data_IF_032785080411
#
_entry.id   IF_032785080411
#
_cell.length_a   1.000
_cell.length_b   1.000
_cell.length_c   1.000
_cell.angle_alpha   90.00
_cell.angle_beta   90.00
_cell.angle_gamma   90.00
#
_symmetry.space_group_name_H-M   'P 1'
#
loop_
_entity.id
_entity.type
_entity.pdbx_description
1 polymer ?
#
# COMPACT_ATOMS: atom_id res chain seq x y z
N UNK A 1 -1.31 8.39 28.31
CA UNK A 1 -1.04 7.55 27.62
C UNK A 1 -0.68 7.61 26.03
N UNK A 2 0.49 7.78 25.49
CA UNK A 2 0.71 8.26 24.08
C UNK A 2 -0.22 7.30 22.99
N UNK A 3 0.02 8.01 21.66
CA UNK A 3 -0.93 7.48 20.67
C UNK A 3 0.29 7.04 19.48
N UNK A 4 0.05 5.97 18.98
CA UNK A 4 0.90 5.70 17.51
C UNK A 4 0.22 6.50 16.56
N UNK A 5 1.19 6.52 15.65
CA UNK A 5 0.67 7.15 13.97
C UNK A 5 -0.68 6.59 13.51
N UNK A 6 -0.92 5.77 13.65
CA UNK A 6 -2.34 5.25 13.28
C UNK A 6 -3.45 5.41 14.23
N UNK A 7 -2.85 5.74 15.21
CA UNK A 7 -4.00 6.11 16.61
C UNK A 7 -4.53 7.87 16.30
N UNK A 8 -3.56 8.44 15.86
CA UNK A 8 -3.24 9.77 15.86
C UNK A 8 -3.58 10.07 14.25
N UNK A 9 -3.73 9.44 13.35
CA UNK A 9 -4.45 9.43 12.08
C UNK A 9 -5.94 9.28 12.46
N UNK A 10 -6.24 8.38 12.82
CA UNK A 10 -7.94 8.02 13.30
C UNK A 10 -8.28 8.78 13.96
N UNK A 11 -7.38 9.91 15.02
CA UNK A 11 -7.98 10.83 16.16
C UNK A 11 -8.30 11.88 15.35
N UNK A 12 -7.55 12.47 14.12
CA UNK A 12 -7.91 13.35 13.62
C UNK A 12 -8.99 13.64 12.78
N UNK A 13 -9.42 12.50 12.20
CA UNK A 13 -10.66 11.96 11.00
C UNK A 13 -12.08 11.77 12.13
N UNK A 14 -11.74 11.35 12.88
CA UNK A 14 -12.90 10.89 13.70
C UNK A 14 -13.24 12.73 14.85
N UNK A 15 -12.15 13.45 15.44
CA UNK A 15 -12.87 14.47 15.72
C UNK A 15 -12.15 14.56 17.08
N UNK A 16 -11.54 13.52 17.63
CA UNK A 16 -11.40 13.13 19.04
C UNK A 16 -10.64 12.11 19.34
N UNK A 17 -9.55 11.91 20.49
CA UNK A 17 -8.61 10.98 21.06
C UNK A 17 -9.28 9.76 20.58
N UNK A 18 -8.52 8.41 20.28
CA UNK A 18 -8.76 7.73 19.85
C UNK A 18 -7.90 6.65 20.05
N UNK A 19 -7.96 5.09 20.68
CA UNK A 19 -6.98 4.37 20.87
C UNK A 19 -7.44 3.19 20.13
N UNK A 20 -6.24 2.35 19.84
CA UNK A 20 -6.76 1.00 19.83
C UNK A 20 -8.02 -0.12 19.87
N UNK A 21 -8.36 -1.04 19.53
CA UNK A 21 -9.77 -1.10 19.99
C UNK A 21 -11.02 -0.68 20.05
N UNK A 22 -10.99 0.82 19.86
CA UNK A 22 -12.38 1.31 19.59
C UNK A 22 -12.53 1.31 18.61
N UNK A 23 -14.13 0.80 18.38
CA UNK A 23 -15.27 1.05 16.95
C UNK A 23 -15.26 2.79 16.88
N UNK A 24 -14.79 3.09 15.41
CA UNK A 24 -15.19 4.60 15.55
C UNK A 24 -15.63 4.61 13.95
N UNK A 25 -16.72 5.67 13.35
CA UNK A 25 -16.98 6.35 12.19
C UNK A 25 -15.73 7.10 12.17
N UNK A 26 -15.11 6.95 11.28
CA UNK A 26 -14.09 8.10 10.63
C UNK A 26 -14.39 8.07 9.11
N UNK A 27 -13.62 9.69 8.60
CA UNK A 27 -14.01 10.28 7.54
C UNK A 27 -12.77 9.13 6.84
N UNK A 28 -13.40 9.82 5.52
CA UNK A 28 -12.11 9.27 4.25
C UNK A 28 -11.85 10.36 3.40
N UNK A 29 -10.70 10.03 2.96
CA UNK A 29 -10.10 11.27 2.03
C UNK A 29 -9.94 10.62 0.88
N UNK A 30 -9.90 9.76 0.51
CA UNK A 30 -9.43 8.92 -0.46
C UNK A 30 -10.98 7.97 -0.79
N UNK A 31 -11.27 6.99 -1.55
CA UNK A 31 -11.75 5.82 -2.24
C UNK A 31 -11.10 5.38 -3.74
N UNK A 32 -10.45 4.31 -3.33
CA UNK A 32 -9.78 3.73 -5.10
C UNK A 32 -9.66 2.43 -5.07
N UNK A 33 -9.78 2.51 -6.64
CA UNK A 33 -10.13 1.04 -7.06
C UNK A 33 -10.00 1.11 -8.65
N UNK A 34 -9.92 -0.27 -8.86
CA UNK A 34 -9.06 -0.79 -10.49
C UNK A 34 -10.56 -1.35 -11.08
N UNK A 35 -10.27 -1.76 -11.95
CA UNK A 35 -11.33 -2.53 -12.91
C UNK A 35 -11.83 -3.73 -12.49
N UNK A 36 -11.57 -4.61 -12.05
CA UNK A 36 -11.63 -6.12 -10.94
C UNK A 36 -12.77 -5.49 -10.23
N UNK A 37 -12.77 -4.78 -9.26
CA UNK A 37 -13.59 -4.56 -7.89
C UNK A 37 -14.13 -3.28 -8.19
N UNK A 38 -13.84 -2.17 -8.67
CA UNK A 38 -14.83 -1.25 -8.58
C UNK A 38 -16.49 -1.79 -9.50
N UNK A 39 -16.30 -1.99 -10.11
CA UNK A 39 -17.72 -3.02 -10.84
C UNK A 39 -18.36 -3.80 -9.75
N UNK A 40 -18.03 -4.31 -8.75
CA UNK A 40 -18.85 -4.78 -7.76
C UNK A 40 -19.54 -3.34 -6.86
N UNK A 41 -17.91 -3.00 -6.41
CA UNK A 41 -18.42 -1.29 -5.80
C UNK A 41 -19.52 -0.45 -6.13
N UNK A 42 -20.13 -0.38 -7.91
CA UNK A 42 -20.68 0.31 -8.29
C UNK A 42 -22.00 -0.38 -8.89
N UNK A 43 -22.03 -1.50 -8.58
CA UNK A 43 -23.24 -2.40 -8.71
C UNK A 43 -23.99 -1.97 -7.40
N UNK A 44 -23.45 -2.53 -5.99
CA UNK A 44 -23.75 -2.17 -4.51
C UNK A 44 -24.06 -1.01 -4.53
N UNK A 45 -23.41 0.26 -5.20
CA UNK A 45 -24.25 1.70 -4.84
C UNK A 45 -25.59 1.47 -5.67
N UNK A 46 -25.08 1.24 -7.22
CA UNK A 46 -26.66 1.38 -8.02
C UNK A 46 -27.74 0.58 -7.50
N UNK A 47 -27.32 -0.69 -7.09
CA UNK A 47 -28.40 -1.21 -6.21
C UNK A 47 -29.47 -1.10 -5.12
N UNK A 48 -28.37 -0.13 -4.16
CA UNK A 48 -28.59 0.85 -2.93
C UNK A 48 -29.70 2.18 -3.72
N UNK A 49 -29.92 2.38 -5.00
CA UNK A 49 -30.89 3.28 -5.14
C UNK A 49 -29.82 5.09 -5.52
N UNK A 50 -28.97 4.74 -4.90
CA UNK A 50 -28.00 5.57 -4.60
C UNK A 50 -27.54 6.74 -6.11
N UNK A 51 -27.73 7.83 -6.66
CA UNK A 51 -27.04 8.59 -7.41
C UNK A 51 -25.84 9.70 -7.29
N UNK A 52 -25.79 9.52 -5.95
CA UNK A 52 -24.45 10.77 -5.35
C UNK A 52 -23.39 10.24 -4.75
N UNK A 53 -22.40 11.03 -5.08
CA UNK A 53 -21.16 10.18 -4.31
C UNK A 53 -20.70 11.54 -3.37
N UNK A 54 -20.56 10.95 -1.84
CA UNK A 54 -20.19 11.82 -1.32
C UNK A 54 -18.97 12.95 -1.23
N UNK A 55 -18.05 12.12 -2.38
CA UNK A 55 -16.82 13.18 -2.54
C UNK A 55 -16.04 12.52 -3.82
N UNK A 56 -16.55 12.95 -5.12
CA UNK A 56 -16.22 12.42 -6.52
C UNK A 56 -14.43 13.13 -6.57
N UNK A 57 -14.44 13.87 -5.70
CA UNK A 57 -12.32 14.68 -5.96
C UNK A 57 -12.13 13.36 -4.95
N UNK A 58 -12.42 12.65 -4.01
CA UNK A 58 -11.71 11.93 -3.25
C UNK A 58 -12.03 10.02 -3.80
N UNK A 59 -12.74 10.03 -4.79
CA UNK A 59 -12.32 8.87 -5.50
C UNK A 59 -11.72 9.00 -6.91
N UNK A 60 -11.02 8.09 -6.88
CA UNK A 60 -9.96 7.76 -8.18
C UNK A 60 -10.56 5.91 -9.07
N UNK A 61 -10.79 5.66 -9.73
CA UNK A 61 -10.17 4.64 -11.01
C UNK A 61 -9.33 4.56 -11.72
N UNK A 62 -8.37 3.21 -11.29
CA UNK A 62 -7.57 3.35 -12.42
C UNK A 62 -7.82 1.85 -13.16
N UNK A 63 -8.15 2.10 -14.62
CA UNK A 63 -7.83 0.86 -15.04
C UNK A 63 -6.28 -0.08 -15.43
N UNK A 64 -6.26 -0.98 -14.54
CA UNK A 64 -4.63 -1.21 -14.46
C UNK A 64 -4.40 -3.09 -14.70
N UNK A 65 -5.62 -3.75 -13.95
CA UNK A 65 -5.43 -5.17 -14.20
C UNK A 65 -5.98 -6.13 -15.32
N UNK A 66 -7.05 -5.36 -16.17
CA UNK A 66 -7.32 -5.99 -17.13
C UNK A 66 -7.19 -5.39 -18.72
N UNK A 67 -6.10 -4.43 -18.52
CA UNK A 67 -5.81 -3.74 -19.50
C UNK A 67 -4.18 -4.15 -20.06
N UNK A 68 -4.68 -4.65 -21.24
CA UNK A 68 -5.39 -4.54 -22.54
C UNK A 68 -5.97 -5.67 -22.26
N UNK A 69 -7.72 -5.64 -22.09
CA UNK A 69 -8.46 -7.02 -21.81
C UNK A 69 -8.22 -7.99 -22.42
N UNK A 70 -8.35 -9.04 -21.70
CA UNK A 70 -7.62 -10.70 -22.29
C UNK A 70 -9.09 -11.14 -23.09
N UNK A 71 -10.69 -10.76 -22.49
CA UNK A 71 -12.07 -11.44 -23.22
C UNK A 71 -12.38 -9.94 -23.13
N UNK A 72 -13.33 -10.56 -23.25
CA UNK A 72 -15.39 -9.67 -23.23
C UNK A 72 -15.59 -9.55 -22.11
N UNK A 73 -15.11 -10.17 -20.96
CA UNK A 73 -15.90 -10.22 -19.61
C UNK A 73 -14.91 -9.35 -19.06
N UNK A 74 -13.63 -9.28 -19.39
CA UNK A 74 -12.69 -8.00 -18.75
C UNK A 74 -13.16 -6.51 -19.26
N UNK A 75 -13.52 -6.85 -20.87
CA UNK A 75 -13.87 -5.69 -21.24
C UNK A 75 -15.02 -5.07 -20.74
N UNK A 76 -16.01 -5.66 -20.46
CA UNK A 76 -16.92 -5.11 -19.97
C UNK A 76 -17.20 -4.25 -18.65
N UNK A 77 -16.40 -5.34 -17.45
CA UNK A 77 -15.47 -4.53 -16.53
C UNK A 77 -15.08 -3.24 -16.21
N UNK A 78 -14.48 -3.56 -17.25
CA UNK A 78 -13.64 -1.61 -17.46
C UNK A 78 -14.22 -0.71 -18.23
N UNK A 79 -15.33 -1.31 -19.03
CA UNK A 79 -16.53 -0.35 -19.77
C UNK A 79 -17.56 0.40 -18.76
N UNK A 80 -18.27 -1.35 -17.49
CA UNK A 80 -18.28 -0.58 -16.90
C UNK A 80 -18.00 0.30 -15.56
N UNK A 81 -16.98 0.52 -15.25
CA UNK A 81 -15.75 1.56 -14.06
C UNK A 81 -16.03 2.94 -15.57
N UNK A 82 -16.03 2.83 -16.83
CA UNK A 82 -15.75 4.02 -17.53
C UNK A 82 -17.15 4.37 -17.37
N UNK A 83 -17.92 3.95 -18.10
CA UNK A 83 -19.17 4.78 -17.77
C UNK A 83 -20.08 5.13 -16.62
N UNK A 84 -19.27 4.23 -15.44
CA UNK A 84 -19.61 5.40 -14.23
C UNK A 84 -18.81 6.65 -13.86
N UNK A 85 -17.82 6.44 -14.24
CA UNK A 85 -16.20 7.83 -13.92
C UNK A 85 -17.49 8.52 -15.03
N UNK A 86 -17.55 8.72 -16.01
CA UNK A 86 -17.97 9.39 -16.66
C UNK A 86 -19.59 10.30 -16.50
N UNK A 87 -20.53 9.33 -16.30
CA UNK A 87 -21.48 9.63 -15.05
C UNK A 87 -21.24 10.65 -14.17
N UNK A 88 -20.55 10.02 -13.56
CA UNK A 88 -20.07 10.93 -12.41
C UNK A 88 -19.06 11.72 -12.38
N UNK A 89 -18.71 12.22 -13.40
CA UNK A 89 -17.62 13.20 -13.93
C UNK A 89 -16.63 12.96 -13.27
N UNK A 90 -15.74 11.80 -12.82
CA UNK A 90 -14.51 12.05 -12.07
C UNK A 90 -13.44 12.50 -13.02
N UNK A 91 -12.53 13.30 -11.85
CA UNK A 91 -11.50 13.66 -12.14
C UNK A 91 -10.48 12.82 -11.74
N UNK A 92 -10.57 11.95 -10.91
CA UNK A 92 -9.37 11.01 -11.22
C UNK A 92 -9.86 9.13 -11.35
N UNK A 93 -10.04 9.88 -12.87
CA UNK A 93 -10.21 8.61 -13.56
C UNK A 93 -8.50 8.34 -14.50
N UNK A 94 -8.12 7.43 -14.48
CA UNK A 94 -7.15 6.83 -15.49
C UNK A 94 -6.82 5.37 -16.54
N UNK A 95 -7.32 5.81 -17.29
CA UNK A 95 -7.27 5.23 -18.56
C UNK A 95 -6.45 5.33 -19.22
N UNK A 96 -6.20 4.35 -20.89
CA UNK A 96 -5.66 4.25 -21.97
C UNK A 96 -4.70 5.33 -22.10
N UNK A 97 -4.89 7.15 -22.29
CA UNK A 97 -3.45 7.93 -22.12
C UNK A 97 -2.65 8.04 -20.91
N UNK A 98 -3.40 7.60 -19.43
CA UNK A 98 -3.20 7.80 -18.48
C UNK A 98 -2.81 7.13 -17.45
N UNK A 99 -2.99 5.78 -18.28
CA UNK A 99 -2.46 4.22 -17.19
C UNK A 99 -1.23 3.97 -16.73
N UNK A 100 -1.95 3.52 -15.44
CA UNK A 100 -0.29 2.74 -14.50
C UNK A 100 -1.08 1.87 -13.57
N UNK A 101 0.25 1.22 -13.10
CA UNK A 101 -0.46 0.58 -11.60
C UNK A 101 -1.22 1.01 -10.73
N UNK A 102 -1.87 1.10 -10.29
CA UNK A 102 -3.10 1.74 -8.91
C UNK A 102 -2.09 2.03 -8.27
N UNK A 103 -1.33 1.22 -7.65
CA UNK A 103 -0.69 1.19 -5.94
C UNK A 103 1.15 2.34 -6.36
N UNK A 104 1.48 2.47 -7.88
CA UNK A 104 2.28 3.19 -8.81
C UNK A 104 1.99 4.31 -8.71
N UNK A 105 0.73 4.44 -9.82
CA UNK A 105 0.12 5.69 -10.43
C UNK A 105 -0.23 6.68 -9.33
N UNK A 106 -1.08 6.45 -8.19
CA UNK A 106 -1.96 7.49 -7.24
C UNK A 106 -1.02 8.19 -6.91
N UNK A 107 0.37 7.77 -5.94
CA UNK A 107 1.09 8.70 -5.04
C UNK A 107 2.00 8.81 -6.19
N UNK A 108 1.96 8.90 -7.50
CA UNK A 108 3.16 9.80 -8.78
C UNK A 108 1.99 10.95 -9.00
N UNK A 109 0.76 10.84 -8.91
CA UNK A 109 -0.02 11.81 -9.76
C UNK A 109 -0.39 12.78 -7.80
N UNK A 110 0.39 12.80 -7.13
CA UNK A 110 0.14 13.25 -5.66
C UNK A 110 -1.19 13.33 -5.11
N UNK A 111 -1.89 11.93 -5.42
CA UNK A 111 -3.17 11.68 -4.71
C UNK A 111 -3.49 11.35 -3.50
N UNK A 112 -2.32 10.78 -3.23
CA UNK A 112 -1.98 10.08 -1.88
C UNK A 112 -0.91 10.98 -0.85
N UNK A 113 -1.77 11.24 0.27
CA UNK A 113 -1.18 12.40 1.23
C UNK A 113 -0.93 11.72 2.18
N UNK A 114 0.41 12.39 3.45
CA UNK A 114 0.48 11.90 4.38
C UNK A 114 -0.79 12.03 5.63
N UNK A 115 -0.93 10.99 6.11
CA UNK A 115 -2.40 11.81 7.00
C UNK A 115 -3.21 11.35 6.42
N UNK A 116 -3.85 10.86 5.48
CA UNK A 116 -4.92 10.25 4.59
C UNK A 116 -5.96 9.15 5.17
N UNK A 117 -6.19 8.92 5.74
CA UNK A 117 -7.41 7.68 5.67
C UNK A 117 -8.00 7.38 4.00
N UNK A 118 -6.97 6.05 3.41
CA UNK A 118 -7.52 5.64 2.43
C UNK A 118 -8.49 4.35 2.09
N UNK A 119 -9.10 3.73 1.56
CA UNK A 119 -9.61 2.55 1.62
C UNK A 119 -9.58 2.49 -0.05
N UNK A 120 -9.55 1.22 -0.50
CA UNK A 120 -9.55 0.48 -1.63
C UNK A 120 -10.20 -1.12 -1.92
N UNK A 121 -11.05 -1.09 -2.69
CA UNK A 121 -11.01 -2.68 -3.11
C UNK A 121 -10.11 -3.63 -3.52
N UNK A 122 -8.48 -3.58 -3.66
CA UNK A 122 -7.45 -3.86 -3.85
C UNK A 122 -7.13 -4.32 -2.42
N UNK A 123 -6.31 -5.54 -2.34
CA UNK A 123 -5.77 -5.95 -0.99
C UNK A 123 -4.56 -5.45 -0.12
N UNK A 124 -3.92 -5.09 -1.85
CA UNK A 124 -2.69 -4.14 -1.73
C UNK A 124 -2.66 -2.50 -1.56
N UNK A 125 -3.57 -1.99 -1.05
CA UNK A 125 -4.13 -0.44 -0.89
C UNK A 125 -2.98 -0.08 0.22
N UNK A 126 -2.58 -0.74 1.46
CA UNK A 126 -2.31 -0.76 2.26
C UNK A 126 -0.29 0.26 1.61
N UNK A 127 -0.35 -0.03 0.41
CA UNK A 127 1.09 0.27 -0.09
C UNK A 127 1.23 1.93 0.36
N UNK A 128 0.03 2.58 0.36
CA UNK A 128 -0.11 4.17 0.75
C UNK A 128 0.48 4.49 2.19
N UNK A 129 0.87 3.81 2.81
CA UNK A 129 1.31 3.86 4.25
C UNK A 129 3.01 3.69 4.08
N UNK A 130 3.39 3.78 2.84
CA UNK A 130 4.53 4.29 2.45
C UNK A 130 4.85 6.04 2.52
N UNK A 131 4.03 6.63 2.48
CA UNK A 131 3.69 8.12 2.43
C UNK A 131 3.01 8.20 3.94
N UNK A 132 2.95 7.58 4.96
CA UNK A 132 2.48 8.24 6.63
C UNK A 132 1.12 8.44 6.29
N UNK A 133 0.28 7.58 5.42
CA UNK A 133 -1.33 7.37 5.26
C UNK A 133 -1.53 6.16 6.00
N UNK A 134 -2.72 5.99 6.51
CA UNK A 134 -3.42 5.13 7.05
C UNK A 134 -4.23 4.69 5.76
N UNK A 135 -3.87 3.44 4.87
CA UNK A 135 -3.98 2.93 4.41
C UNK A 135 -5.04 1.26 3.91
N UNK A 136 -5.86 0.89 3.47
CA UNK A 136 -6.40 -0.73 3.50
C UNK A 136 -7.04 -0.80 2.64
N UNK A 137 -7.29 -2.24 2.39
CA UNK A 137 -8.19 -3.16 1.62
C UNK A 137 -9.07 -3.26 2.06
N UNK A 138 -9.94 -2.71 1.89
CA UNK A 138 -12.13 -3.42 1.97
C UNK A 138 -12.92 -4.42 1.43
N UNK A 139 -13.85 -4.79 1.47
CA UNK A 139 -14.61 -5.66 1.01
C UNK A 139 -15.48 -4.28 -0.04
N UNK A 140 -15.68 -4.97 -1.13
CA UNK A 140 -16.73 -4.18 -2.21
C UNK A 140 -17.90 -3.06 -1.59
N UNK A 141 -18.58 -3.90 -0.54
CA UNK A 141 -19.60 -3.34 -0.04
C UNK A 141 -19.49 -2.37 0.94
N UNK A 142 -18.09 -1.78 1.50
CA UNK A 142 -17.44 -1.44 2.68
C UNK A 142 -16.99 -0.17 1.60
N UNK A 143 -16.95 -0.28 0.58
CA UNK A 143 -16.22 0.66 -0.53
C UNK A 143 -17.27 1.51 -1.50
N UNK A 144 -18.72 0.81 -1.43
CA UNK A 144 -19.92 1.43 -1.66
C UNK A 144 -20.50 2.18 -0.81
N UNK A 145 -19.96 1.92 0.49
CA UNK A 145 -20.39 2.78 1.35
C UNK A 145 -19.66 4.24 1.71
N UNK A 146 -18.61 3.65 1.28
CA UNK A 146 -17.48 5.26 1.68
C UNK A 146 -17.79 5.89 0.15
N UNK A 147 -17.91 5.28 -1.39
CA UNK A 147 -18.27 5.93 -1.99
C UNK A 147 -19.78 7.15 -1.49
N UNK A 148 -20.85 6.30 -0.51
CA UNK A 148 -22.00 6.67 -0.54
C UNK A 148 -22.14 7.95 0.50
N UNK A 149 -21.10 7.44 1.77
CA UNK A 149 -21.20 8.26 3.22
C UNK A 149 -20.23 9.02 3.07
N UNK A 150 -18.70 8.99 2.23
CA UNK A 150 -17.54 9.64 2.75
C UNK A 150 -16.78 9.34 4.00
N UNK A 151 -17.32 8.23 4.67
CA UNK A 151 -16.71 7.74 5.47
C UNK A 151 -17.07 6.57 5.97
N UNK A 152 -16.19 5.26 7.03
CA UNK A 152 -16.50 4.20 7.48
C UNK A 152 -16.26 3.66 8.81
N UNK A 153 -16.75 3.00 9.27
CA UNK A 153 -16.34 1.70 10.20
C UNK A 153 -15.63 1.39 10.27
N UNK A 154 -14.00 1.77 11.52
CA UNK A 154 -12.84 0.81 11.92
C UNK A 154 -13.34 0.32 13.24
N UNK A 155 -12.70 -0.63 13.65
CA UNK A 155 -11.94 -0.96 14.69
C UNK A 155 -10.42 -0.35 14.64
N UNK A 156 -9.96 0.60 15.40
CA UNK A 156 -8.73 0.96 15.41
C UNK A 156 -7.56 0.03 15.76
N UNK A 157 -6.67 -0.62 14.93
CA UNK A 157 -6.22 -1.72 14.90
C UNK A 157 -4.87 -1.13 15.77
N UNK A 158 -4.73 -2.46 16.91
CA UNK A 158 -3.40 -1.92 17.48
C UNK A 158 -2.44 -2.20 16.57
N UNK A 159 -1.07 -1.68 17.45
CA UNK A 159 0.07 -1.70 16.09
C UNK A 159 1.05 -2.45 16.58
N UNK A 160 1.55 -3.39 15.84
CA UNK A 160 2.90 -3.81 15.81
C UNK A 160 4.24 -2.87 15.92
N UNK A 161 5.10 -2.62 16.45
CA UNK A 161 6.47 -1.53 16.10
C UNK A 161 7.65 -2.59 15.53
N UNK A 162 8.16 -2.41 14.27
CA UNK A 162 8.90 -3.31 13.80
C UNK A 162 10.58 -2.04 13.67
N UNK A 163 11.37 -2.25 13.78
CA UNK A 163 12.69 -1.00 14.62
C UNK A 163 13.80 -2.37 13.54
N UNK A 164 14.09 -1.56 12.47
CA UNK A 164 15.35 -2.06 11.85
C UNK A 164 16.69 -2.10 12.07
N UNK A 165 17.37 -2.14 12.52
CA UNK A 165 19.20 -1.80 12.75
C UNK A 165 19.93 -1.71 11.76
N UNK A 166 20.97 -0.83 11.66
CA UNK A 166 21.77 -1.40 11.02
C UNK A 166 22.05 -0.93 9.12
N UNK A 167 22.60 -1.05 8.67
CA UNK A 167 22.71 -0.55 7.09
C UNK A 167 22.45 -1.80 6.32
N UNK A 168 21.54 -1.82 5.38
CA UNK A 168 21.19 -2.68 4.56
C UNK A 168 22.89 -3.25 3.52
N UNK A 169 22.70 -4.64 3.49
CA UNK A 169 23.55 -5.10 2.62
C UNK A 169 23.27 -4.89 1.22
N UNK A 170 24.61 -4.86 0.17
CA UNK A 170 23.96 -5.07 -1.42
C UNK A 170 22.82 -5.86 -2.01
N UNK A 171 21.50 -5.23 -2.18
CA UNK A 171 21.06 -6.18 -2.87
C UNK A 171 20.02 -6.63 -1.58
N UNK A 172 19.69 -6.07 -0.58
CA UNK A 172 19.06 -5.74 -0.03
C UNK A 172 17.90 -5.01 -0.06
N UNK A 173 16.75 -4.90 0.20
CA UNK A 173 15.82 -3.86 -0.66
C UNK A 173 14.83 -3.89 0.53
N UNK A 174 13.70 -3.31 0.23
CA UNK A 174 12.22 -3.24 1.08
C UNK A 174 11.27 -4.37 0.64
N UNK A 175 11.02 -4.93 -0.01
CA UNK A 175 11.27 -6.62 -0.32
C UNK A 175 11.59 -8.14 0.91
N UNK A 176 12.91 -7.41 0.63
CA UNK A 176 13.79 -8.54 1.75
C UNK A 176 13.21 -8.27 2.99
N UNK A 177 13.55 -7.05 3.39
CA UNK A 177 12.83 -6.85 4.59
C UNK A 177 11.49 -6.99 5.29
N UNK A 178 10.41 -6.73 4.32
CA UNK A 178 9.29 -6.81 4.46
C UNK A 178 8.91 -9.10 4.56
N UNK A 179 9.86 -9.84 3.67
CA UNK A 179 9.70 -11.28 3.67
C UNK A 179 10.15 -11.86 5.09
N UNK A 180 10.91 -10.99 5.46
CA UNK A 180 11.72 -11.75 6.70
C UNK A 180 10.75 -11.30 7.95
N UNK A 181 10.22 -9.86 7.87
CA UNK A 181 8.88 -9.67 8.66
C UNK A 181 7.79 -10.90 8.54
N UNK A 182 7.57 -11.39 7.21
CA UNK A 182 6.45 -12.39 7.21
C UNK A 182 7.20 -13.91 7.63
N UNK A 183 8.29 -13.77 7.45
CA UNK A 183 8.64 -15.29 8.25
C UNK A 183 8.31 -14.99 9.53
N UNK A 184 8.90 -14.34 10.46
CA UNK A 184 8.56 -13.94 11.71
C UNK A 184 8.05 -14.49 11.96
N UNK A 185 6.23 -13.82 11.84
CA UNK A 185 5.03 -13.54 12.26
C UNK A 185 4.39 -14.11 11.28
N UNK A 186 4.65 -15.16 10.49
CA UNK A 186 3.59 -16.02 9.84
C UNK A 186 2.67 -15.00 8.62
N UNK A 187 1.75 -15.88 7.81
CA UNK A 187 0.39 -15.11 6.83
C UNK A 187 -0.31 -14.56 7.70
N UNK A 188 -0.23 -14.55 9.13
CA UNK A 188 -1.41 -14.33 9.55
C UNK A 188 -1.22 -13.47 11.41
N UNK A 189 0.51 -13.36 11.38
CA UNK A 189 0.55 -12.98 13.07
C UNK A 189 0.20 -11.45 12.96
N UNK A 190 0.03 -10.41 12.03
CA UNK A 190 -0.05 -9.50 11.91
C UNK A 190 -1.78 -9.12 12.22
N UNK A 191 -3.25 -9.90 11.88
CA UNK A 191 -4.04 -10.08 11.55
C UNK A 191 -4.45 -8.74 11.93
N UNK A 192 -5.15 -8.15 11.13
CA UNK A 192 -6.31 -6.94 11.71
C UNK A 192 -5.25 -5.66 12.59
N UNK A 193 -4.19 -5.93 12.61
CA UNK A 193 -3.14 -5.04 13.18
C UNK A 193 -2.52 -3.91 11.79
N UNK A 194 -1.84 -2.90 12.62
CA UNK A 194 -1.02 -2.07 11.50
C UNK A 194 0.55 -2.61 12.14
N UNK A 195 0.94 -2.45 11.16
CA UNK A 195 2.85 -2.99 11.00
C UNK A 195 3.35 -1.26 10.63
N UNK A 196 3.94 -0.94 12.12
CA UNK A 196 4.61 0.52 11.97
C UNK A 196 5.97 0.35 11.84
N UNK A 197 6.72 0.96 10.79
CA UNK A 197 8.25 0.55 10.48
C UNK A 197 9.30 1.80 10.69
N UNK A 198 10.09 1.16 11.49
CA UNK A 198 11.06 2.50 12.24
C UNK A 198 12.51 1.29 12.51
N UNK A 199 13.41 2.65 12.72
CA UNK A 199 14.91 2.48 13.45
C UNK A 199 15.48 3.60 12.17
N UNK A 200 16.44 2.82 12.28
CA UNK A 200 17.66 3.41 12.01
C UNK A 200 18.42 3.50 10.14
N UNK A 201 17.82 1.73 9.85
CA UNK A 201 17.42 1.23 8.39
C UNK A 201 16.56 2.40 7.70
N UNK A 202 15.33 2.92 8.32
CA UNK A 202 14.88 4.00 7.46
C UNK A 202 15.55 4.85 6.43
N UNK A 203 16.22 5.20 6.90
CA UNK A 203 17.22 6.74 5.90
C UNK A 203 17.97 6.34 5.04
N UNK A 204 18.10 4.57 4.96
CA UNK A 204 18.72 3.73 3.95
C UNK A 204 17.16 3.36 2.30
N UNK A 205 16.32 3.94 2.81
CA UNK A 205 15.45 3.03 2.11
C UNK A 205 14.70 4.24 1.03
N UNK A 206 14.55 3.99 0.02
CA UNK A 206 14.43 4.76 -1.33
C UNK A 206 12.39 4.65 -0.86
N UNK A 207 11.98 6.02 -1.59
CA UNK A 207 10.61 5.72 -1.68
C UNK A 207 10.06 4.32 -2.65
N UNK A 208 10.51 3.63 -3.43
CA UNK A 208 10.05 2.57 -4.05
C UNK A 208 10.80 1.31 -3.35
N UNK A 209 11.37 0.99 -1.97
CA UNK A 209 11.47 0.27 -1.06
C UNK A 209 10.55 0.51 0.07
N UNK A 210 9.75 1.86 0.74
CA UNK A 210 8.90 1.70 1.27
C UNK A 210 7.81 1.40 1.12
N UNK A 211 7.43 1.50 -0.52
CA UNK A 211 6.30 1.23 -1.18
C UNK A 211 6.07 -0.51 -1.16
N UNK A 212 7.04 -1.29 -1.66
CA UNK A 212 7.38 -2.89 -1.42
C UNK A 212 6.81 -3.27 -0.30
N UNK A 213 7.93 -2.55 0.80
CA UNK A 213 7.81 -2.60 2.39
C UNK A 213 5.74 -2.69 3.26
N UNK A 214 5.54 -1.29 2.33
CA UNK A 214 4.28 -0.99 3.15
C UNK A 214 3.18 -2.46 2.20
N UNK A 215 2.97 -2.25 0.87
CA UNK A 215 2.71 -3.12 -0.17
C UNK A 215 2.66 -4.47 0.33
N UNK A 216 3.32 -5.25 1.05
CA UNK A 216 3.43 -7.05 1.39
C UNK A 216 3.37 -6.65 2.76
N UNK A 217 2.53 -5.61 3.76
CA UNK A 217 2.13 -5.71 4.90
C UNK A 217 0.93 -6.52 4.82
N UNK A 218 -0.14 -6.68 3.95
CA UNK A 218 -1.18 -7.38 3.84
C UNK A 218 -0.85 -9.12 3.78
N UNK A 219 0.51 -9.21 3.12
CA UNK A 219 0.65 -10.69 3.52
C UNK A 219 1.22 -11.84 4.64
N UNK A 220 0.86 -10.31 6.20
CA UNK A 220 1.17 -10.81 7.02
C UNK A 220 0.18 -10.82 7.94
N UNK A 221 -1.16 -10.60 6.78
CA UNK A 221 -2.54 -10.09 7.91
C UNK A 221 -3.04 -8.95 7.73
N UNK A 222 -1.98 -8.10 7.90
CA UNK A 222 -1.87 -6.68 8.23
C UNK A 222 -2.85 -5.72 7.69
N UNK A 223 -3.72 -4.33 8.43
CA UNK A 223 -4.12 -3.58 7.43
C UNK A 223 -3.93 -2.58 7.23
N UNK A 224 -2.62 -2.12 7.20
CA UNK A 224 -1.89 -1.08 7.36
C UNK A 224 -0.15 -1.39 7.26
N UNK A 225 0.60 -1.39 6.69
CA UNK A 225 2.15 -0.86 6.87
C UNK A 225 2.45 0.64 6.77
N UNK A 226 3.12 0.84 7.33
CA UNK A 226 3.07 2.38 7.79
C UNK A 226 4.70 2.82 8.11
N UNK A 227 5.03 3.78 7.50
CA UNK A 227 6.84 4.71 7.62
C UNK A 227 6.02 6.04 8.17
N UNK A 228 6.27 6.51 9.09
CA UNK A 228 6.25 7.74 9.37
C UNK A 228 7.36 8.89 8.55
N UNK A 229 6.57 10.16 8.26
CA UNK A 229 7.07 11.12 7.68
C UNK A 229 8.66 11.85 7.81
N UNK A 230 9.28 11.80 6.60
CA UNK A 230 10.80 12.12 6.88
C UNK A 230 11.75 12.72 5.94
N UNK A 231 12.81 13.02 5.52
CA UNK A 231 13.12 13.92 4.29
C UNK A 231 13.07 13.79 3.49
N UNK A 232 13.16 11.87 3.01
CA UNK A 232 13.28 11.21 1.73
C UNK A 232 11.63 10.84 0.95
N UNK A 233 10.81 11.29 2.01
CA UNK A 233 9.40 10.99 2.09
C UNK A 233 8.46 12.68 1.14
N UNK A 234 9.49 13.47 2.41
CA UNK A 234 9.23 15.14 1.63
C UNK A 234 10.14 15.21 0.17
N UNK A 235 10.83 14.55 -0.34
CA UNK A 235 12.00 14.90 -1.68
C UNK A 235 10.88 14.43 -2.61
N UNK A 236 10.29 12.88 -2.04
CA UNK A 236 9.68 12.26 -3.56
C UNK A 236 8.08 13.05 -3.79
N UNK A 237 7.55 13.61 -2.06
CA UNK A 237 5.98 14.82 -2.48
C UNK A 237 6.84 16.48 -3.11
N UNK A 238 7.63 16.94 -2.46
CA UNK A 238 8.47 17.71 -3.92
C UNK A 238 8.62 17.42 -4.68
N UNK A 239 9.04 16.90 -5.65
CA UNK A 239 9.19 16.18 -6.84
C UNK A 239 7.64 16.09 -7.27
N UNK A 240 6.48 14.90 -6.90
CA UNK A 240 5.54 14.47 -6.95
C UNK A 240 4.94 15.96 -7.69
N UNK A 241 4.85 17.08 -6.37
CA UNK A 241 4.03 18.33 -6.43
C UNK A 241 4.77 18.90 -7.80
N UNK A 242 5.79 19.08 -8.16
CA UNK A 242 6.15 20.27 -8.83
C UNK A 242 5.85 19.14 -10.52
N UNK A 243 5.85 17.73 -11.09
CA UNK A 243 5.50 17.26 -11.62
C UNK A 243 3.89 17.23 -11.79
N UNK A 244 3.18 17.80 -10.90
CA UNK A 244 1.57 17.78 -10.92
C UNK A 244 0.78 19.40 -10.79
N UNK A 245 1.84 19.81 -10.86
CA UNK A 245 1.11 21.77 -10.23
C UNK A 245 0.84 21.46 -8.83
N UNK A 246 1.23 20.82 -8.07
CA UNK A 246 0.39 20.93 -6.85
C UNK A 246 0.05 19.47 -6.47
N UNK A 247 0.20 19.14 -5.08
CA UNK A 247 -0.39 18.03 -4.07
C UNK A 247 -2.01 17.84 -4.30
N UNK A 248 -2.84 17.34 -4.13
CA UNK A 248 -4.51 17.34 -3.91
C UNK A 248 -5.06 17.94 -2.59
N UNK A 249 -3.75 18.02 -1.61
CA UNK A 249 -4.00 18.63 -0.61
C UNK A 249 -2.77 18.95 0.04
N UNK A 250 -2.68 19.68 1.28
CA UNK A 250 -1.80 19.66 2.58
C UNK A 250 -1.40 18.67 3.24
N UNK A 251 -0.07 18.22 3.31
CA UNK A 251 0.25 17.16 4.23
C UNK A 251 -0.33 16.92 5.77
N UNK A 252 -0.62 16.17 6.19
CA UNK A 252 -0.91 16.46 7.73
C UNK A 252 -0.16 15.44 8.35
N UNK A 253 0.95 15.83 9.23
CA UNK A 253 2.38 14.85 9.28
C UNK A 253 1.85 14.41 10.93
N UNK A 254 1.86 12.96 11.19
CA UNK A 254 1.65 12.46 12.33
C UNK A 254 3.35 11.56 12.37
N UNK A 255 3.46 11.32 13.79
CA UNK A 255 4.05 10.74 14.41
C UNK A 255 3.72 9.80 15.96
N UNK A 256 3.93 8.73 15.82
CA UNK A 256 4.37 8.26 17.21
C UNK A 256 4.49 8.87 18.38
N UNK A 257 4.00 8.65 19.63
CA UNK A 257 3.97 9.26 20.79
C UNK A 257 5.72 8.57 21.25
N UNK A 258 6.49 8.86 21.83
CA UNK A 258 7.50 8.23 22.92
C UNK A 258 6.97 6.96 24.00
N UNK A 259 5.69 7.58 23.96
CA UNK A 259 4.92 6.82 25.11
C UNK A 259 3.86 5.90 24.42
N UNK A 260 3.68 6.10 23.39
CA UNK A 260 3.08 4.70 22.89
C UNK A 260 2.93 3.57 23.11
N UNK A 261 1.68 3.25 23.01
CA UNK A 261 1.32 1.69 23.34
C UNK A 261 1.67 0.55 22.03
N UNK A 262 2.25 -0.40 22.21
CA UNK A 262 2.44 -0.94 21.33
C UNK A 262 2.01 -2.37 20.84
N UNK A 263 1.46 -3.48 21.09
CA UNK A 263 1.21 -5.00 21.01
C UNK A 263 2.43 -6.03 21.05
N UNK A 264 2.64 -5.29 20.31
CA UNK A 264 4.18 -6.48 20.16
C UNK A 264 5.61 -5.20 19.52
N UNK A 265 6.91 -5.66 19.79
CA UNK A 265 7.94 -4.94 18.66
C UNK A 265 8.61 -6.07 18.37
N UNK A 266 9.17 -5.81 17.26
CA UNK A 266 10.00 -6.57 16.36
C UNK A 266 11.18 -6.26 16.76
N UNK A 267 12.25 -6.62 16.54
CA UNK A 267 13.82 -5.87 16.42
C UNK A 267 14.37 -6.59 15.12
N UNK A 268 14.93 -5.93 13.94
CA UNK A 268 15.52 -6.47 13.02
C UNK A 268 17.00 -6.47 12.70
N UNK A 269 18.13 -6.89 12.92
CA UNK A 269 19.69 -6.83 12.58
C UNK A 269 19.71 -6.91 11.19
N UNK A 270 19.67 -5.62 10.67
CA UNK A 270 19.51 -5.76 8.99
C UNK A 270 20.97 -6.05 8.27
N UNK A 271 22.26 -5.40 9.18
CA UNK A 271 23.54 -5.72 8.44
C UNK A 271 23.80 -7.36 8.76
N UNK A 272 22.74 -8.24 8.81
CA UNK A 272 23.34 -10.09 9.04
C UNK A 272 22.38 -10.32 7.85
N UNK A 273 21.13 -9.51 7.26
CA UNK A 273 20.27 -9.86 6.52
C UNK A 273 20.87 -10.18 5.18
N UNK A 274 20.70 -11.52 4.85
CA UNK A 274 21.36 -11.76 3.01
C UNK A 274 19.64 -11.61 2.41
N UNK A 275 19.71 -11.62 0.78
CA UNK A 275 18.43 -11.67 0.19
C UNK A 275 17.70 -12.55 0.00
N UNK A 276 16.09 -12.36 0.37
CA UNK A 276 15.49 -13.52 0.63
C UNK A 276 14.58 -14.01 -0.31
N UNK A 277 14.25 -15.07 -0.53
CA UNK A 277 13.60 -15.43 -1.29
C UNK A 277 12.37 -16.54 -0.55
N UNK A 278 10.96 -16.28 -0.90
CA UNK A 278 10.23 -17.29 -0.30
C UNK A 278 9.72 -18.68 -1.25
N UNK A 279 9.87 -19.71 -0.49
CA UNK A 279 10.12 -20.87 -1.51
C UNK A 279 8.15 -21.34 -1.42
N UNK A 280 7.54 -22.33 -2.40
CA UNK A 280 6.42 -22.51 -2.46
C UNK A 280 6.07 -22.82 -0.96
N UNK A 281 4.75 -23.10 -0.77
CA UNK A 281 3.81 -22.17 -1.00
C UNK A 281 3.40 -21.16 -0.32
N UNK A 282 4.19 -20.40 0.53
CA UNK A 282 3.88 -19.36 1.06
C UNK A 282 4.45 -18.45 1.57
N UNK A 283 4.50 -16.85 1.39
CA UNK A 283 5.55 -15.73 1.32
C UNK A 283 6.20 -15.96 2.70
N UNK A 284 5.88 -16.74 4.01
CA UNK A 284 6.24 -17.14 5.11
C UNK A 284 6.78 -17.97 5.13
N UNK A 285 7.40 -18.58 4.00
CA UNK A 285 8.34 -20.00 3.68
C UNK A 285 10.24 -19.13 3.15
N UNK A 286 10.12 -18.14 4.09
CA UNK A 286 10.99 -17.34 3.77
C UNK A 286 12.63 -17.94 3.69
N UNK A 287 13.77 -18.21 2.81
CA UNK A 287 15.17 -18.31 3.22
C UNK A 287 16.19 -17.48 2.43
N UNK A 288 17.49 -17.37 2.53
CA UNK A 288 18.32 -16.98 2.06
C UNK A 288 18.56 -17.00 0.75
N UNK A 289 19.13 -16.31 -0.39
CA UNK A 289 19.79 -16.72 -1.76
C UNK A 289 20.65 -17.78 -1.36
N UNK A 290 21.53 -17.58 -0.43
CA UNK A 290 22.94 -18.42 -0.62
C UNK A 290 21.69 -19.75 -0.19
N UNK A 291 21.15 -20.13 0.99
CA UNK A 291 20.44 -21.60 0.95
C UNK A 291 19.89 -21.95 -0.39
N UNK A 292 18.93 -21.29 -1.00
CA UNK A 292 18.22 -21.01 -2.38
C UNK A 292 19.13 -21.79 -3.45
N UNK A 293 20.74 -21.36 -3.21
CA UNK A 293 21.97 -22.18 -4.08
C UNK A 293 22.10 -23.15 -4.03
N UNK A 294 22.67 -23.59 -2.49
CA UNK A 294 22.92 -24.59 -2.15
C UNK A 294 21.71 -26.04 -2.37
N UNK A 295 20.53 -25.21 -2.28
CA UNK A 295 19.72 -26.37 -3.00
C UNK A 295 19.47 -27.02 -4.33
N UNK A 296 19.85 -25.66 -5.06
CA UNK A 296 19.85 -26.49 -6.49
C UNK A 296 18.79 -25.91 -6.99
N UNK A 297 17.81 -25.18 -6.72
CA UNK A 297 16.62 -25.02 -7.35
C UNK A 297 16.32 -24.41 -8.57
N UNK A 298 15.83 -25.11 -9.59
CA UNK A 298 15.42 -24.73 -11.00
C UNK A 298 14.37 -24.04 -10.97
N UNK A 299 14.44 -22.99 -12.15
CA UNK A 299 13.51 -21.95 -11.79
C UNK A 299 13.23 -21.69 -13.48
N UNK A 300 11.71 -21.93 -14.09
CA UNK A 300 11.94 -22.09 -15.71
C UNK A 300 11.61 -20.57 -16.48
N UNK A 301 10.69 -19.63 -15.24
CA UNK A 301 10.74 -18.66 -15.61
C UNK A 301 10.36 -17.28 -14.27
N UNK A 302 10.75 -16.52 -14.65
CA UNK A 302 11.15 -15.33 -13.91
C UNK A 302 9.92 -14.26 -14.76
N UNK A 303 9.26 -13.18 -13.59
CA UNK A 303 8.50 -12.39 -13.70
C UNK A 303 8.62 -11.12 -13.06
N UNK A 304 9.60 -10.32 -13.57
CA UNK A 304 9.47 -8.74 -12.89
C UNK A 304 8.38 -7.78 -12.96
N UNK A 305 8.03 -7.17 -12.02
CA UNK A 305 6.38 -6.74 -12.38
C UNK A 305 5.43 -6.69 -11.15
N UNK A 306 4.63 -6.09 -11.01
CA UNK A 306 3.45 -5.78 -9.99
C UNK A 306 3.69 -5.14 -9.14
N UNK A 307 2.54 -4.43 -8.62
CA UNK A 307 2.70 -4.00 -7.63
C UNK A 307 3.45 -3.42 -6.63
N UNK A 308 3.94 -4.44 -6.33
CA UNK A 308 4.94 -4.72 -5.23
C UNK A 308 6.48 -4.35 -5.75
N UNK A 309 6.54 -4.95 -7.16
CA UNK A 309 8.49 -4.73 -7.22
C UNK A 309 8.46 -4.58 -8.93
N UNK A 310 7.77 -3.60 -9.52
CA UNK A 310 7.71 -2.73 -11.10
C UNK A 310 8.13 -1.40 -11.23
N UNK A 311 8.63 -1.18 -10.20
CA UNK A 311 9.30 0.56 -10.66
C UNK A 311 10.66 0.52 -11.46
N UNK A 312 10.74 1.74 -11.71
CA UNK A 312 12.13 1.84 -12.68
C UNK A 312 13.67 1.52 -12.00
N UNK A 313 13.54 1.38 -10.51
CA UNK A 313 14.33 1.01 -9.52
C UNK A 313 14.91 -0.64 -9.90
N UNK A 314 13.47 -1.14 -9.78
CA UNK A 314 13.75 -2.71 -9.90
C UNK A 314 14.31 -3.54 -11.00
N UNK A 315 13.90 -2.89 -12.06
CA UNK A 315 14.19 -2.85 -13.48
C UNK A 315 15.99 -2.70 -13.79
N UNK A 316 16.08 -1.51 -12.80
CA UNK A 316 17.55 -1.53 -13.53
C UNK A 316 18.41 -2.32 -12.14
N UNK A 317 18.40 -2.80 -11.23
CA UNK A 317 19.08 -3.73 -10.37
C UNK A 317 19.15 -5.20 -11.13
N UNK A 318 17.63 -5.30 -11.87
CA UNK A 318 17.59 -6.52 -12.71
C UNK A 318 18.36 -6.44 -13.72
N UNK A 319 18.51 -5.38 -14.43
CA UNK A 319 19.41 -4.94 -15.97
C UNK A 319 20.69 -4.98 -15.92
N UNK A 320 21.57 -4.86 -14.05
CA UNK A 320 22.47 -4.78 -13.83
C UNK A 320 23.00 -6.22 -13.66
N UNK A 321 22.28 -6.95 -12.76
CA UNK A 321 22.52 -8.29 -13.06
C UNK A 321 22.81 -9.24 -13.96
N UNK A 322 21.63 -8.91 -15.07
CA UNK A 322 21.19 -9.49 -16.75
C UNK A 322 22.03 -9.12 -17.40
N UNK A 323 22.99 -8.21 -17.31
CA UNK A 323 23.82 -7.53 -18.28
C UNK A 323 24.75 -8.11 -18.52
N UNK A 324 25.46 -9.04 -20.11
CA UNK A 324 26.24 -9.80 -20.71
C UNK A 324 25.71 -10.78 -20.51
N UNK A 325 24.29 -11.44 -19.91
CA UNK A 325 24.13 -12.83 -19.26
C UNK A 325 23.43 -13.16 -20.74
N UNK A 326 23.13 -14.32 -20.75
CA UNK A 326 22.10 -14.80 -21.29
C UNK A 326 21.13 -15.84 -20.74
N UNK A 327 20.14 -15.74 -20.59
CA UNK A 327 18.71 -16.43 -19.55
C UNK A 327 17.82 -17.48 -21.05
#
# INVERSE_FOLDING_TARGET
MGQTITEKIFSEHVGKKVFAGEIVRSKIDMVIGNDITTPISIKAFEDGGFEKLANPDGFAIVLDHFIPAKDIASANQAKISRDFAYKHNLKNFFDEKDMGIEHALLPEKGLVIPGDVIIGADSHTCTHGALGAFSTGMGSTDISFGMITGGNWFKVPESIKVVFKGKPSQYVTGKDLILEIIRILGVDGALYKALEFTGDTIKYLSMDDRFSLCNMAIEAGAKNGIVAYDEITKEFLDTVAKNNNGLRVEPKIHYSDEDANYCQVIEIDVEKLEPVIAYPFLPSNGHSVSQAVSDNIRVDQVFIGSCTNGRLSDFKVAAEILKDKKV
#
